data_IF_603381726811
#
_entry.id   IF_603381726811
#
_cell.length_a   1.000
_cell.length_b   1.000
_cell.length_c   1.000
_cell.angle_alpha   90.00
_cell.angle_beta   90.00
_cell.angle_gamma   90.00
#
_symmetry.space_group_name_H-M   'P 1'
#
loop_
_entity.id
_entity.type
_entity.pdbx_description
1 polymer ?
#
# COMPACT_ATOMS: atom_id res chain seq x y z
N UNK A 1 -46.24 30.59 -35.02
CA UNK A 1 -47.18 29.45 -34.23
C UNK A 1 -45.64 29.11 -32.80
N UNK A 2 -46.28 29.67 -31.81
CA UNK A 2 -47.49 30.08 -31.13
C UNK A 2 -46.82 30.11 -29.33
N UNK A 3 -47.53 30.83 -28.92
CA UNK A 3 -48.06 31.90 -28.49
C UNK A 3 -47.85 33.24 -27.37
N UNK A 4 -48.47 34.99 -27.45
CA UNK A 4 -48.02 35.42 -26.22
C UNK A 4 -48.98 35.20 -25.04
N UNK A 5 -48.44 35.99 -24.32
CA UNK A 5 -49.43 36.71 -23.24
C UNK A 5 -49.57 35.68 -22.19
N UNK A 6 -49.37 36.43 -20.70
CA UNK A 6 -50.76 36.38 -19.73
C UNK A 6 -49.88 36.94 -18.43
N UNK A 7 -50.18 38.30 -18.50
CA UNK A 7 -50.24 38.90 -17.08
C UNK A 7 -51.30 39.56 -16.87
N UNK A 8 -51.55 38.69 -14.90
CA UNK A 8 -52.84 38.88 -14.51
C UNK A 8 -52.70 37.78 -13.54
N UNK A 9 -53.14 38.15 -12.07
CA UNK A 9 -53.69 39.48 -11.03
C UNK A 9 -53.65 38.52 -9.93
N UNK A 10 -53.18 39.51 -8.84
CA UNK A 10 -53.35 38.93 -7.51
C UNK A 10 -52.73 39.72 -6.50
N UNK A 11 -52.35 40.84 -6.79
CA UNK A 11 -52.78 42.39 -6.09
C UNK A 11 -53.49 41.84 -5.14
N UNK A 12 -54.13 41.10 -4.50
CA UNK A 12 -55.54 41.22 -3.81
C UNK A 12 -55.57 40.26 -2.36
N UNK A 13 -55.17 40.03 -1.45
CA UNK A 13 -54.35 39.30 -0.51
C UNK A 13 -54.01 40.43 1.31
N UNK A 14 -53.44 41.40 0.68
CA UNK A 14 -53.32 42.08 2.10
C UNK A 14 -54.26 43.21 2.47
N UNK A 15 -55.10 42.93 2.84
CA UNK A 15 -56.18 43.65 3.83
C UNK A 15 -57.57 42.99 3.97
N UNK A 16 -57.35 43.58 5.73
CA UNK A 16 -58.38 42.83 6.61
C UNK A 16 -58.62 41.95 7.32
N UNK A 17 -57.98 41.69 7.97
CA UNK A 17 -58.61 41.05 9.01
C UNK A 17 -57.74 41.65 10.72
N UNK A 18 -58.44 42.64 11.42
CA UNK A 18 -59.16 42.73 12.16
C UNK A 18 -58.34 42.69 14.06
N UNK A 19 -57.76 43.51 14.17
CA UNK A 19 -57.80 43.94 15.91
C UNK A 19 -58.80 42.95 16.51
N UNK A 20 -58.48 41.99 17.61
CA UNK A 20 -59.22 42.34 18.97
C UNK A 20 -58.23 42.27 20.12
N UNK A 21 -58.33 43.09 21.55
CA UNK A 21 -57.34 43.15 21.72
C UNK A 21 -58.12 42.34 23.13
N UNK A 22 -57.44 41.33 23.56
CA UNK A 22 -58.21 40.79 24.94
C UNK A 22 -56.97 40.23 25.44
N UNK A 23 -56.61 40.87 27.25
CA UNK A 23 -55.89 41.05 28.23
C UNK A 23 -55.91 39.75 28.93
N UNK A 24 -55.20 38.72 29.13
CA UNK A 24 -55.55 37.46 29.41
C UNK A 24 -53.78 37.27 30.40
N UNK A 25 -54.00 38.08 31.81
CA UNK A 25 -53.67 37.53 32.72
C UNK A 25 -53.31 36.02 33.14
N UNK A 26 -52.03 35.67 32.87
CA UNK A 26 -51.49 34.34 33.46
C UNK A 26 -49.96 34.29 34.09
N UNK A 27 -50.02 34.90 35.49
CA UNK A 27 -48.53 34.97 36.03
C UNK A 27 -48.25 33.38 36.59
N UNK A 28 -47.61 32.61 35.33
CA UNK A 28 -46.83 31.40 35.60
C UNK A 28 -45.39 31.81 35.79
N UNK A 29 -45.00 31.94 36.78
CA UNK A 29 -43.60 32.25 37.41
C UNK A 29 -42.71 30.92 36.55
N UNK A 30 -42.49 31.07 35.11
CA UNK A 30 -42.20 29.99 35.01
C UNK A 30 -40.18 30.69 34.83
N UNK A 31 -39.19 29.79 35.55
CA UNK A 31 -38.31 29.72 36.27
C UNK A 31 -37.38 30.44 34.33
N UNK A 32 -36.57 31.66 34.78
CA UNK A 32 -35.60 31.79 33.76
C UNK A 32 -34.55 30.55 33.24
N UNK A 33 -35.07 30.03 32.15
CA UNK A 33 -34.47 28.53 32.17
C UNK A 33 -33.35 29.32 31.94
N UNK A 34 -32.30 28.93 32.46
CA UNK A 34 -30.67 29.52 32.11
C UNK A 34 -30.02 29.13 30.64
N UNK A 35 -30.30 30.06 29.80
CA UNK A 35 -30.32 29.71 28.16
C UNK A 35 -29.04 29.93 28.63
N UNK A 36 -28.12 28.85 28.46
CA UNK A 36 -27.00 28.30 28.24
C UNK A 36 -26.10 29.01 26.52
N UNK A 37 -25.65 29.97 27.20
CA UNK A 37 -24.90 30.94 26.45
C UNK A 37 -24.24 30.65 25.05
N UNK A 38 -25.06 31.52 24.06
CA UNK A 38 -25.23 30.50 22.42
C UNK A 38 -22.87 30.48 22.22
N UNK A 39 -22.27 31.20 22.68
CA UNK A 39 -20.79 31.21 22.86
C UNK A 39 -20.31 29.71 23.75
N UNK A 40 -21.37 28.90 24.98
CA UNK A 40 -20.71 27.93 25.18
C UNK A 40 -21.13 27.03 24.61
N UNK A 41 -22.82 26.72 23.85
CA UNK A 41 -23.10 25.90 22.83
C UNK A 41 -22.06 25.78 21.18
N UNK A 42 -20.99 26.51 20.94
CA UNK A 42 -20.38 26.97 20.18
C UNK A 42 -18.88 25.62 20.43
N UNK A 43 -18.48 26.36 21.57
CA UNK A 43 -17.32 25.74 22.31
C UNK A 43 -17.44 24.31 22.30
N UNK A 44 -18.82 23.81 23.05
CA UNK A 44 -18.99 22.07 22.96
C UNK A 44 -18.76 21.56 21.58
N UNK A 45 -19.34 22.31 21.02
CA UNK A 45 -19.58 21.64 19.28
C UNK A 45 -18.11 21.57 18.55
N UNK A 46 -17.03 22.58 18.73
CA UNK A 46 -15.55 22.43 18.06
C UNK A 46 -14.75 21.43 19.23
N UNK A 47 -15.21 21.32 20.43
CA UNK A 47 -14.85 20.50 20.93
C UNK A 47 -15.04 18.94 20.49
N UNK A 48 -16.14 18.89 20.58
CA UNK A 48 -16.17 17.20 19.89
C UNK A 48 -15.92 16.93 18.99
N UNK A 49 -16.45 18.00 17.59
CA UNK A 49 -15.71 17.73 16.58
C UNK A 49 -14.21 17.47 16.56
N UNK A 50 -13.28 18.48 16.98
CA UNK A 50 -11.96 18.48 16.92
C UNK A 50 -11.56 17.18 18.26
N UNK A 51 -12.30 16.84 19.11
CA UNK A 51 -11.85 15.70 19.65
C UNK A 51 -12.14 14.24 18.78
N UNK A 52 -12.89 14.43 18.06
CA UNK A 52 -13.65 13.53 17.26
C UNK A 52 -12.52 13.05 16.28
N UNK A 53 -12.03 14.25 15.21
CA UNK A 53 -11.19 14.53 14.20
C UNK A 53 -9.17 14.14 14.84
N UNK A 54 -9.61 14.33 15.68
CA UNK A 54 -7.94 13.92 16.20
C UNK A 54 -8.40 12.66 16.83
N UNK A 55 -9.07 11.52 17.33
CA UNK A 55 -8.96 10.71 17.40
C UNK A 55 -9.19 9.87 16.38
N UNK A 56 -10.01 10.37 15.41
CA UNK A 56 -9.61 9.50 14.12
C UNK A 56 -8.51 9.52 13.32
N UNK A 57 -7.96 10.75 13.17
CA UNK A 57 -6.60 11.48 12.95
C UNK A 57 -5.36 10.39 13.30
N UNK A 58 -5.38 10.17 15.20
CA UNK A 58 -4.52 9.45 15.68
C UNK A 58 -4.75 8.20 15.82
N UNK A 59 -5.92 8.07 16.64
CA UNK A 59 -6.05 6.65 16.45
C UNK A 59 -5.96 5.97 15.41
N UNK A 60 -7.25 6.25 14.25
CA UNK A 60 -6.84 5.67 13.07
C UNK A 60 -5.08 5.06 12.67
N UNK A 61 -4.35 6.31 12.86
CA UNK A 61 -3.40 6.05 12.47
C UNK A 61 -2.27 5.29 13.53
N UNK A 62 -2.54 5.44 14.07
CA UNK A 62 -2.20 3.88 15.13
C UNK A 62 -2.51 2.95 14.83
N UNK A 63 -4.30 2.51 15.18
CA UNK A 63 -4.56 1.53 14.26
C UNK A 63 -3.91 0.79 13.59
N UNK A 64 -3.78 1.76 12.15
CA UNK A 64 -4.20 1.02 10.96
C UNK A 64 -2.22 1.02 10.91
N UNK A 65 -1.65 1.88 11.45
CA UNK A 65 -0.24 1.45 12.00
C UNK A 65 0.31 0.31 12.57
N UNK A 66 -0.37 -0.13 13.75
CA UNK A 66 -0.47 -1.89 14.22
C UNK A 66 -0.73 -2.59 13.59
N UNK A 67 -1.19 -2.24 12.49
CA UNK A 67 -1.88 -3.84 11.64
C UNK A 67 -0.81 -3.93 10.99
N UNK A 68 -0.28 -2.99 10.18
CA UNK A 68 1.07 -3.02 9.31
C UNK A 68 2.52 -3.38 9.95
N UNK A 69 2.65 -2.75 11.18
CA UNK A 69 3.62 -3.29 12.07
C UNK A 69 2.90 -4.96 12.38
N UNK A 70 2.06 -5.45 12.37
CA UNK A 70 2.13 -7.31 12.22
C UNK A 70 2.23 -7.59 10.81
N UNK A 71 2.50 -7.23 9.76
CA UNK A 71 2.75 -7.77 8.40
C UNK A 71 4.26 -7.95 8.67
N UNK A 72 4.96 -7.29 9.08
CA UNK A 72 6.55 -7.54 9.22
C UNK A 72 7.09 -8.07 10.13
N UNK A 73 8.01 -9.36 9.81
CA UNK A 73 8.87 -9.43 10.72
C UNK A 73 10.14 -10.31 10.39
N UNK A 74 10.68 -9.67 11.75
CA UNK A 74 12.53 -9.97 11.95
C UNK A 74 12.29 -11.31 12.60
N UNK A 75 11.70 -12.47 12.65
CA UNK A 75 11.98 -13.66 13.67
C UNK A 75 12.68 -14.18 12.34
N UNK A 76 13.65 -14.89 12.36
CA UNK A 76 14.38 -15.94 11.08
C UNK A 76 13.64 -16.85 11.02
N UNK A 77 12.97 -17.67 11.73
CA UNK A 77 12.35 -18.34 11.75
C UNK A 77 10.95 -18.39 10.86
N UNK A 78 10.74 -16.85 11.04
CA UNK A 78 9.02 -16.86 10.24
C UNK A 78 9.84 -16.15 8.71
N UNK A 79 10.72 -16.22 8.55
CA UNK A 79 11.09 -15.65 6.87
C UNK A 79 11.88 -16.64 6.15
N UNK A 80 11.90 -17.86 6.98
CA UNK A 80 12.55 -19.05 6.71
C UNK A 80 11.09 -19.41 6.00
N UNK A 81 10.34 -19.91 6.92
CA UNK A 81 8.71 -19.94 6.56
C UNK A 81 8.22 -19.63 5.41
N UNK A 82 8.57 -18.04 5.45
CA UNK A 82 7.75 -17.59 4.36
C UNK A 82 8.28 -17.94 3.17
N UNK A 83 9.97 -17.74 3.02
CA UNK A 83 10.67 -17.87 1.82
C UNK A 83 9.98 -19.52 1.22
N UNK A 84 10.05 -20.49 2.05
CA UNK A 84 9.23 -21.66 1.85
C UNK A 84 8.26 -21.93 1.08
N UNK A 85 7.32 -20.88 1.65
CA UNK A 85 5.99 -20.77 1.13
C UNK A 85 5.84 -19.98 -0.06
N UNK A 86 6.68 -19.51 -0.36
CA UNK A 86 6.55 -18.74 -2.00
C UNK A 86 7.31 -19.66 -2.50
N UNK A 87 8.85 -20.09 -2.31
CA UNK A 87 9.39 -21.49 -3.29
C UNK A 87 10.42 -22.12 -2.23
N UNK A 88 10.40 -23.43 -2.84
CA UNK A 88 11.83 -24.26 -2.25
C UNK A 88 13.13 -23.75 -3.33
N UNK A 89 14.20 -22.91 -2.51
CA UNK A 89 15.38 -22.00 -3.09
C UNK A 89 16.52 -22.67 -1.87
N UNK A 90 17.08 -23.22 -2.04
CA UNK A 90 18.20 -23.54 -1.39
C UNK A 90 19.29 -21.78 -1.28
N UNK A 91 19.28 -21.39 -0.35
CA UNK A 91 20.21 -20.36 -0.06
C UNK A 91 21.71 -20.55 0.29
N UNK A 92 22.64 -20.24 -0.37
CA UNK A 92 23.97 -20.66 0.23
C UNK A 92 23.99 -20.14 1.46
N UNK A 93 25.69 -21.26 1.80
CA UNK A 93 25.67 -21.03 3.57
C UNK A 93 26.44 -19.00 3.53
N UNK A 94 25.73 -18.15 4.79
CA UNK A 94 26.28 -17.02 4.98
C UNK A 94 25.05 -16.01 4.81
N UNK A 95 23.73 -16.41 4.10
CA UNK A 95 22.76 -15.51 4.17
C UNK A 95 21.99 -15.73 5.25
N UNK A 96 22.06 -13.96 5.92
CA UNK A 96 20.60 -14.47 6.95
C UNK A 96 19.52 -13.61 6.96
N UNK A 97 18.99 -14.37 7.70
CA UNK A 97 17.69 -13.27 7.25
C UNK A 97 16.97 -11.87 7.77
N UNK A 98 16.98 -10.62 7.01
CA UNK A 98 17.07 -9.88 7.72
C UNK A 98 15.85 -9.20 8.05
N UNK A 99 14.76 -9.60 7.28
CA UNK A 99 13.21 -9.18 7.21
C UNK A 99 12.15 -9.97 6.76
N UNK A 100 10.95 -10.54 6.99
CA UNK A 100 10.39 -10.91 6.26
C UNK A 100 8.71 -10.10 6.13
N UNK A 101 7.83 -9.85 4.89
CA UNK A 101 6.56 -9.69 5.14
C UNK A 101 5.74 -10.78 4.79
N UNK A 102 4.46 -10.17 5.81
CA UNK A 102 3.64 -11.62 5.17
C UNK A 102 2.47 -10.69 5.43
N UNK A 103 1.01 -10.36 4.53
CA UNK A 103 0.30 -9.34 4.77
C UNK A 103 -1.16 -9.71 3.51
N UNK A 104 -2.37 -9.16 4.32
CA UNK A 104 -3.19 -9.50 3.14
C UNK A 104 -3.68 -7.48 3.19
N UNK A 105 -3.71 -6.64 2.56
CA UNK A 105 -3.91 -5.50 1.91
C UNK A 105 -4.96 -5.02 0.63
N UNK A 106 -5.79 -4.72 0.82
CA UNK A 106 -7.56 -4.61 0.06
C UNK A 106 -7.59 -5.14 -1.05
N UNK A 107 -7.17 -6.55 -0.42
CA UNK A 107 -7.34 -8.20 -1.58
C UNK A 107 -6.08 -8.19 -2.21
N UNK A 108 -5.44 -7.63 -1.90
CA UNK A 108 -4.26 -8.30 -2.45
C UNK A 108 -3.34 -8.78 -1.44
N UNK A 109 -2.74 -9.76 -1.71
CA UNK A 109 -2.12 -10.87 -0.88
C UNK A 109 -0.17 -11.20 -0.81
N UNK A 110 0.37 -10.39 -0.23
CA UNK A 110 1.93 -10.26 -0.79
C UNK A 110 2.80 -10.75 0.83
N UNK A 111 3.45 -11.59 0.10
CA UNK A 111 4.77 -12.25 1.42
C UNK A 111 5.54 -11.61 0.45
N UNK A 112 7.06 -11.53 1.27
CA UNK A 112 8.48 -11.28 1.30
C UNK A 112 9.29 -11.68 2.01
N UNK A 113 10.56 -12.28 1.85
CA UNK A 113 11.94 -12.68 2.27
C UNK A 113 13.20 -11.50 2.08
N UNK A 114 13.22 -11.67 2.90
CA UNK A 114 14.65 -10.49 2.58
C UNK A 114 15.73 -10.96 3.49
N UNK A 115 16.98 -11.90 2.93
CA UNK A 115 18.30 -11.91 3.39
C UNK A 115 19.24 -11.07 2.63
N UNK A 116 20.22 -11.15 3.75
CA UNK A 116 21.88 -10.30 3.34
C UNK A 116 22.99 -10.90 3.97
N UNK A 117 23.99 -10.95 2.86
CA UNK A 117 24.75 -11.73 3.52
C UNK A 117 26.39 -10.48 2.73
N UNK A 118 27.05 -10.12 3.72
CA UNK A 118 27.77 -9.08 3.23
C UNK A 118 27.32 -7.32 2.71
N UNK A 119 27.77 -7.29 1.68
CA UNK A 119 26.98 -6.39 1.13
C UNK A 119 26.06 -7.19 -0.10
N UNK A 120 25.95 -7.91 0.16
CA UNK A 120 25.15 -8.94 -0.96
C UNK A 120 23.17 -8.99 -0.54
N UNK A 121 22.49 -9.19 -0.96
CA UNK A 121 21.38 -8.82 -0.83
C UNK A 121 20.65 -9.60 -1.65
N UNK A 122 19.75 -10.85 -1.31
CA UNK A 122 18.32 -11.77 -1.50
C UNK A 122 17.40 -11.56 -1.22
N UNK A 123 16.13 -11.05 -2.31
CA UNK A 123 15.03 -10.72 -2.12
C UNK A 123 14.01 -11.51 -2.74
N UNK A 124 13.04 -12.00 -2.06
CA UNK A 124 11.89 -13.32 -2.85
C UNK A 124 10.99 -12.52 -2.26
N UNK A 125 9.96 -11.49 -3.19
CA UNK A 125 8.55 -11.37 -3.06
C UNK A 125 7.99 -12.06 -3.89
N UNK A 126 6.54 -12.40 -3.53
CA UNK A 126 5.17 -13.24 -3.90
C UNK A 126 4.10 -12.00 -3.74
N UNK A 127 3.14 -11.98 -4.80
CA UNK A 127 2.37 -11.20 -4.65
C UNK A 127 1.32 -11.82 -5.59
N UNK A 128 -0.19 -11.57 -4.60
CA UNK A 128 -1.72 -12.15 -5.39
C UNK A 128 -2.01 -11.07 -5.69
N UNK A 129 -2.54 -11.33 -6.89
CA UNK A 129 -4.18 -10.26 -6.73
C UNK A 129 -5.06 -10.01 -6.18
N UNK A 130 -6.31 -9.24 -5.80
CA UNK A 130 -7.56 -9.15 -5.61
C UNK A 130 -8.62 -10.66 -6.69
N UNK A 131 -9.09 -11.27 -6.17
CA UNK A 131 -10.05 -11.82 -6.78
C UNK A 131 -10.39 -11.39 -8.37
N UNK A 132 -9.83 -12.04 -9.74
CA UNK A 132 -10.25 -11.71 -11.11
C UNK A 132 -8.88 -11.14 -11.87
N UNK A 133 -7.77 -10.73 -10.74
CA UNK A 133 -6.22 -11.04 -11.75
C UNK A 133 -5.60 -12.38 -11.61
N UNK A 134 -5.26 -12.48 -12.97
CA UNK A 134 -4.72 -13.92 -13.45
C UNK A 134 -2.81 -14.04 -12.63
N UNK A 135 -2.92 -15.34 -12.16
CA UNK A 135 -1.54 -15.14 -11.81
C UNK A 135 0.04 -14.42 -12.99
N UNK A 136 -0.70 -15.19 -13.95
CA UNK A 136 -0.08 -14.64 -15.33
C UNK A 136 0.31 -13.47 -16.09
N UNK A 137 -0.95 -12.60 -15.37
CA UNK A 137 -1.20 -10.79 -15.89
C UNK A 137 -0.15 -10.60 -14.66
N UNK A 138 0.02 -11.09 -13.34
CA UNK A 138 0.63 -10.22 -12.36
C UNK A 138 2.07 -10.72 -12.63
N UNK A 139 2.34 -11.75 -13.37
CA UNK A 139 3.99 -12.72 -14.15
C UNK A 139 4.86 -11.17 -15.11
N UNK A 140 3.46 -11.39 -16.31
CA UNK A 140 3.59 -10.30 -17.04
C UNK A 140 4.02 -8.82 -16.48
N UNK A 141 3.35 -8.25 -15.75
CA UNK A 141 3.74 -7.22 -15.20
C UNK A 141 5.16 -6.89 -14.11
N UNK A 142 5.04 -7.56 -13.57
CA UNK A 142 6.30 -7.99 -13.01
C UNK A 142 7.89 -7.68 -14.31
N UNK A 143 7.43 -9.46 -15.61
CA UNK A 143 8.63 -8.91 -16.14
C UNK A 143 8.53 -7.10 -16.96
N UNK A 144 7.92 -6.63 -17.41
CA UNK A 144 7.13 -5.50 -17.76
C UNK A 144 8.00 -4.49 -16.70
N UNK A 145 8.33 -4.28 -15.49
CA UNK A 145 8.48 -3.73 -14.52
C UNK A 145 10.07 -3.97 -14.28
N UNK A 146 10.08 -5.28 -14.27
CA UNK A 146 11.64 -5.52 -14.41
C UNK A 146 12.70 -5.14 -15.56
N UNK A 147 11.85 -5.08 -16.77
CA UNK A 147 12.53 -4.53 -18.11
C UNK A 147 12.80 -2.75 -17.87
N UNK A 148 11.89 -2.40 -17.35
CA UNK A 148 11.72 -0.76 -17.51
C UNK A 148 12.54 -0.42 -16.00
N UNK A 149 12.79 -0.96 -15.44
CA UNK A 149 13.72 -0.76 -13.76
C UNK A 149 15.27 -0.56 -13.93
N UNK A 150 15.71 -1.53 -15.56
CA UNK A 150 17.11 -0.84 -15.95
C UNK A 150 16.96 0.73 -16.12
N UNK A 151 16.25 1.35 -16.87
CA UNK A 151 16.11 2.76 -17.36
C UNK A 151 16.44 3.69 -16.26
N UNK A 152 15.51 3.21 -15.26
CA UNK A 152 14.95 3.83 -14.20
C UNK A 152 15.87 4.37 -12.68
N UNK A 153 16.76 3.50 -12.23
CA UNK A 153 17.19 3.39 -11.39
C UNK A 153 19.03 4.00 -11.79
N UNK A 154 19.98 4.50 -10.58
CA UNK A 154 21.03 5.45 -10.12
C UNK A 154 21.77 4.27 -10.52
N UNK A 155 21.58 3.29 -11.39
CA UNK A 155 22.74 2.16 -11.67
C UNK A 155 22.83 2.76 -13.35
N UNK A 156 24.12 2.60 -13.92
CA UNK A 156 24.42 2.88 -15.01
C UNK A 156 24.93 1.76 -15.49
N UNK A 157 23.89 0.69 -16.13
CA UNK A 157 24.03 -0.43 -16.79
C UNK A 157 24.89 -0.37 -17.73
N UNK A 158 26.00 -1.62 -17.81
CA UNK A 158 27.11 -1.59 -18.83
C UNK A 158 26.76 -3.30 -19.35
N UNK A 159 26.29 -4.13 -18.87
CA UNK A 159 25.65 -5.08 -19.81
C UNK A 159 24.14 -5.94 -19.21
N UNK A 160 23.32 -6.26 -19.39
CA UNK A 160 22.43 -7.18 -19.46
C UNK A 160 22.26 -8.85 -20.33
N UNK A 161 22.17 -9.54 -19.49
CA UNK A 161 22.16 -11.16 -19.79
C UNK A 161 21.11 -12.02 -19.77
N UNK A 162 20.56 -12.68 -20.44
CA UNK A 162 19.19 -13.08 -19.74
C UNK A 162 19.83 -14.72 -20.24
N UNK A 163 19.71 -15.65 -19.16
CA UNK A 163 19.82 -16.79 -18.78
C UNK A 163 18.66 -17.61 -18.19
N UNK A 164 18.49 -19.04 -18.92
CA UNK A 164 17.10 -19.80 -18.90
C UNK A 164 17.90 -20.71 -17.71
N UNK A 165 17.05 -20.58 -16.18
CA UNK A 165 17.40 -21.60 -15.05
C UNK A 165 16.05 -21.77 -14.71
N UNK A 166 15.91 -22.94 -14.04
CA UNK A 166 14.62 -23.84 -13.38
C UNK A 166 14.51 -23.21 -11.54
N UNK A 167 13.39 -22.79 -11.71
CA UNK A 167 13.07 -21.99 -10.13
C UNK A 167 12.09 -23.10 -9.95
N UNK A 168 11.80 -23.52 -8.44
CA UNK A 168 11.09 -24.31 -8.15
C UNK A 168 10.52 -25.27 -9.22
N UNK A 169 11.09 -26.08 -9.85
CA UNK A 169 10.68 -27.11 -11.20
C UNK A 169 10.43 -26.33 -12.34
N UNK A 170 10.30 -25.03 -12.39
CA UNK A 170 9.79 -24.25 -13.60
C UNK A 170 11.34 -23.38 -14.41
N UNK A 171 10.65 -23.50 -15.79
CA UNK A 171 11.90 -22.97 -16.55
C UNK A 171 11.27 -21.46 -16.59
N UNK A 172 12.38 -20.30 -16.20
CA UNK A 172 12.00 -19.23 -15.95
C UNK A 172 13.49 -18.58 -16.79
N UNK A 173 13.22 -17.35 -17.11
CA UNK A 173 14.42 -16.19 -17.66
C UNK A 173 15.00 -15.64 -16.68
N UNK A 174 16.01 -15.42 -16.19
CA UNK A 174 16.26 -14.82 -15.26
C UNK A 174 17.21 -13.98 -15.91
N UNK A 175 17.06 -11.92 -15.74
CA UNK A 175 18.44 -10.99 -16.31
C UNK A 175 19.03 -10.94 -15.36
N UNK A 176 20.29 -11.15 -15.70
CA UNK A 176 21.42 -10.61 -15.12
C UNK A 176 22.39 -9.58 -15.62
N UNK A 177 22.21 -8.07 -14.57
CA UNK A 177 22.46 -6.55 -14.85
C UNK A 177 23.54 -6.88 -14.63
N UNK A 178 24.36 -6.37 -15.01
CA UNK A 178 26.13 -5.79 -14.71
C UNK A 178 26.06 -3.89 -14.95
N UNK A 179 25.92 -3.58 -13.70
CA UNK A 179 26.22 -1.83 -13.94
C UNK A 179 27.12 -1.23 -12.55
N UNK A 180 27.30 0.09 -12.80
CA UNK A 180 27.57 0.71 -11.70
C UNK A 180 26.99 1.85 -10.84
N UNK A 181 27.16 1.45 -9.66
CA UNK A 181 26.35 2.73 -8.76
C UNK A 181 26.26 3.84 -9.29
N UNK A 182 25.30 4.85 -7.88
CA UNK A 182 25.90 6.13 -7.59
C UNK A 182 27.19 6.46 -7.50
N UNK A 183 27.97 5.82 -6.51
CA UNK A 183 29.45 5.74 -5.85
C UNK A 183 30.45 5.05 -6.88
N UNK A 184 29.97 5.01 -7.78
CA UNK A 184 31.11 4.43 -8.76
C UNK A 184 31.48 2.99 -8.36
N UNK A 185 30.80 2.51 -7.72
CA UNK A 185 31.04 0.92 -7.16
C UNK A 185 30.19 -0.29 -7.99
N UNK A 186 30.83 -0.79 -8.61
CA UNK A 186 30.54 -1.77 -10.24
C UNK A 186 29.78 -2.95 -9.30
N UNK A 187 28.81 -3.42 -9.60
CA UNK A 187 27.24 -4.37 -9.06
C UNK A 187 27.05 -5.12 -10.17
N UNK A 188 26.53 -6.59 -9.53
CA UNK A 188 25.88 -6.87 -10.29
C UNK A 188 24.15 -7.55 -9.71
N UNK A 189 23.40 -7.24 -10.59
CA UNK A 189 21.87 -7.80 -10.19
C UNK A 189 21.21 -9.05 -11.04
N UNK A 190 20.95 -10.14 -10.07
CA UNK A 190 20.33 -11.13 -11.05
C UNK A 190 18.77 -10.87 -10.60
N UNK A 191 17.96 -10.36 -11.32
CA UNK A 191 16.46 -10.72 -11.51
C UNK A 191 15.32 -11.42 -11.96
N UNK A 192 14.49 -11.78 -11.80
CA UNK A 192 13.37 -12.72 -12.56
C UNK A 192 12.12 -12.98 -12.21
N UNK A 193 11.25 -13.62 -12.53
CA UNK A 193 9.78 -13.47 -12.27
C UNK A 193 9.51 -14.63 -12.58
N UNK A 194 8.76 -15.30 -12.08
CA UNK A 194 8.49 -16.80 -12.04
C UNK A 194 7.07 -17.10 -10.93
N UNK A 195 6.67 -18.32 -11.16
CA UNK A 195 5.00 -19.06 -10.72
C UNK A 195 5.73 -19.40 -9.24
N UNK A 196 5.27 -18.59 -7.73
CA UNK A 196 5.64 -19.36 -6.40
C UNK A 196 4.37 -20.13 -6.67
N UNK A 197 4.67 -20.72 -5.33
CA UNK A 197 3.50 -21.73 -4.93
C UNK A 197 1.90 -21.04 -4.58
N UNK A 198 2.13 -19.48 -4.26
CA UNK A 198 0.87 -19.05 -3.87
C UNK A 198 0.43 -17.43 -4.85
N UNK A 199 1.29 -17.65 -5.92
CA UNK A 199 1.04 -16.32 -6.88
C UNK A 199 2.36 -16.17 -7.70
N UNK A 200 2.14 -14.79 -8.64
CA UNK A 200 3.28 -14.74 -9.04
C UNK A 200 4.60 -14.38 -8.10
N UNK A 201 5.65 -14.62 -8.52
CA UNK A 201 7.10 -14.29 -7.56
C UNK A 201 7.79 -13.91 -8.31
N UNK A 202 8.82 -13.04 -7.29
CA UNK A 202 9.53 -11.82 -8.54
C UNK A 202 11.00 -12.53 -7.38
N UNK A 203 12.33 -12.53 -7.54
CA UNK A 203 13.31 -12.73 -7.17
C UNK A 203 14.13 -11.71 -7.93
N UNK A 204 15.20 -11.12 -6.95
CA UNK A 204 16.00 -9.64 -6.62
C UNK A 204 17.30 -10.46 -5.91
N UNK A 205 18.47 -10.58 -6.42
CA UNK A 205 19.76 -10.69 -5.82
C UNK A 205 20.54 -9.87 -6.05
N UNK A 206 21.25 -9.53 -5.35
CA UNK A 206 21.82 -7.87 -5.36
C UNK A 206 23.58 -8.56 -4.76
N UNK A 207 24.60 -8.11 -5.60
CA UNK A 207 25.92 -8.46 -5.46
C UNK A 207 26.84 -7.43 -5.43
N UNK A 208 27.64 -7.06 -4.83
CA UNK A 208 29.03 -6.27 -5.36
C UNK A 208 29.94 -7.05 -6.48
N UNK A 209 30.35 -6.64 -7.56
CA UNK A 209 30.93 -7.47 -8.27
C UNK A 209 32.27 -7.62 -7.74
N UNK A 210 32.37 -7.23 -6.79
CA UNK A 210 33.94 -7.86 -6.38
C UNK A 210 33.74 -9.46 -5.27
N UNK A 211 32.50 -9.58 -5.37
CA UNK A 211 31.83 -10.73 -4.51
C UNK A 211 30.72 -11.45 -5.29
N UNK A 212 31.05 -11.39 -6.24
CA UNK A 212 30.06 -11.43 -7.97
C UNK A 212 31.05 -13.72 -7.90
N UNK A 213 30.40 -14.97 -7.64
CA UNK A 213 30.46 -15.90 -7.93
C UNK A 213 29.85 -16.35 -8.52
N UNK A 214 29.41 -16.22 -9.81
CA UNK A 214 28.40 -16.65 -10.50
C UNK A 214 28.12 -18.29 -10.76
N UNK A 215 28.25 -18.97 -10.67
CA UNK A 215 28.28 -20.21 -10.09
C UNK A 215 27.52 -20.79 -8.55
N UNK A 216 27.86 -19.66 -7.76
CA UNK A 216 26.80 -19.85 -6.47
C UNK A 216 25.74 -18.94 -6.68
N UNK A 217 26.02 -17.96 -7.21
CA UNK A 217 24.30 -16.93 -8.06
C UNK A 217 23.30 -17.48 -8.63
N UNK A 218 24.06 -18.29 -9.21
CA UNK A 218 22.94 -19.33 -10.12
C UNK A 218 22.49 -20.22 -9.82
N UNK A 219 23.54 -21.09 -8.87
CA UNK A 219 23.04 -22.09 -7.83
C UNK A 219 21.89 -22.05 -6.68
N UNK A 220 21.57 -20.71 -6.51
CA UNK A 220 20.53 -20.13 -5.69
C UNK A 220 18.92 -20.66 -6.32
N UNK A 221 18.77 -20.45 -7.88
CA UNK A 221 18.39 -20.77 -8.85
C UNK A 221 18.03 -21.83 -9.61
N UNK A 222 18.85 -22.63 -9.13
CA UNK A 222 18.86 -24.25 -9.88
C UNK A 222 17.66 -25.33 -8.54
#
# INVERSE_FOLDING_TARGET
MADDNWYQDSDEANRSFREDPSYGSDEGFGQPKSGMSTGVKVLIGCGVVGGLMALVCCGGFVYLGSQFAGMMTEDPAEIRAIQEDIADIDLPDGFSPKGGANGELFGFSGKAAIFAENESMFMLIQVKGPDGTTDEQMLEQFQQQLGQQGQNQNIKIESTEDRSVTIAGQETTIEIVKGTDQNGKEIRQVKGAFQGRGGAALVLYFCPEADWDEERAIGIFE
#
